data_IF_152075619001
#
_entry.id   IF_152075619001
#
_cell.length_a   1.000
_cell.length_b   1.000
_cell.length_c   1.000
_cell.angle_alpha   90.00
_cell.angle_beta   90.00
_cell.angle_gamma   90.00
#
_symmetry.space_group_name_H-M   'P 1'
#
loop_
_entity.id
_entity.type
_entity.pdbx_description
1 polymer ?
#
# COMPACT_ATOMS: atom_id res chain seq x y z
N UNK A 1 -12.32 -20.59 -35.32
CA UNK A 1 -12.30 -21.21 -33.97
C UNK A 1 -12.70 -20.39 -32.77
N UNK A 2 -13.71 -20.16 -32.52
CA UNK A 2 -13.94 -19.33 -31.34
C UNK A 2 -13.45 -19.13 -30.10
N UNK A 3 -12.30 -20.32 -29.82
CA UNK A 3 -11.82 -20.00 -28.17
C UNK A 3 -12.83 -21.76 -27.70
N UNK A 4 -12.81 -21.11 -26.46
CA UNK A 4 -13.38 -21.99 -25.56
C UNK A 4 -13.67 -21.54 -24.50
N UNK A 5 -14.70 -21.61 -23.99
CA UNK A 5 -15.70 -20.73 -23.00
C UNK A 5 -16.26 -21.61 -21.94
N UNK A 6 -15.98 -21.01 -20.95
CA UNK A 6 -16.85 -21.55 -19.42
C UNK A 6 -18.44 -21.70 -19.66
N UNK A 7 -19.32 -22.21 -19.35
CA UNK A 7 -20.45 -22.12 -19.90
C UNK A 7 -21.28 -21.76 -18.29
N UNK A 8 -21.71 -20.11 -18.10
CA UNK A 8 -21.82 -20.02 -16.64
C UNK A 8 -23.13 -20.81 -16.21
N UNK A 9 -24.11 -20.67 -16.86
CA UNK A 9 -25.47 -22.17 -16.87
C UNK A 9 -24.85 -23.15 -16.11
N UNK A 10 -24.08 -23.52 -16.17
CA UNK A 10 -23.44 -25.04 -15.80
C UNK A 10 -23.06 -25.02 -14.13
N UNK A 11 -23.37 -24.07 -13.58
CA UNK A 11 -22.97 -24.37 -12.06
C UNK A 11 -24.19 -23.33 -11.63
N UNK A 12 -24.93 -24.12 -10.73
CA UNK A 12 -25.95 -23.27 -10.09
C UNK A 12 -26.05 -22.66 -9.20
N UNK A 13 -24.90 -22.31 -8.50
CA UNK A 13 -24.56 -21.21 -7.29
C UNK A 13 -23.39 -20.24 -7.73
N UNK A 14 -23.72 -20.19 -9.33
CA UNK A 14 -22.63 -18.91 -10.04
C UNK A 14 -23.08 -17.56 -9.39
N UNK A 15 -22.06 -16.78 -9.07
CA UNK A 15 -22.58 -15.48 -8.28
C UNK A 15 -22.88 -15.44 -6.62
N UNK A 16 -22.34 -17.08 -6.17
CA UNK A 16 -22.35 -16.74 -4.82
C UNK A 16 -21.16 -15.94 -3.72
N UNK A 17 -20.05 -15.91 -4.59
CA UNK A 17 -19.45 -14.59 -3.62
C UNK A 17 -20.00 -13.04 -3.87
N UNK A 18 -19.83 -12.62 -4.85
CA UNK A 18 -20.48 -11.53 -5.08
C UNK A 18 -21.86 -10.88 -4.43
N UNK A 19 -22.78 -11.83 -4.56
CA UNK A 19 -24.04 -12.05 -4.42
C UNK A 19 -25.55 -11.38 -4.84
N UNK A 20 -24.30 -11.53 -6.33
CA UNK A 20 -25.24 -11.41 -7.85
C UNK A 20 -26.08 -12.30 -8.73
N UNK A 21 -27.65 -11.96 -8.76
CA UNK A 21 -28.39 -12.78 -9.35
C UNK A 21 -27.74 -12.92 -10.69
N UNK A 22 -28.78 -13.76 -11.00
CA UNK A 22 -28.70 -14.11 -12.84
C UNK A 22 -28.93 -12.50 -13.85
N UNK A 23 -30.06 -12.08 -13.12
CA UNK A 23 -30.44 -10.82 -13.78
C UNK A 23 -29.44 -9.57 -13.91
N UNK A 24 -29.18 -9.41 -12.60
CA UNK A 24 -28.25 -8.03 -12.19
C UNK A 24 -26.94 -8.29 -13.37
N UNK A 25 -26.47 -9.59 -13.61
CA UNK A 25 -25.44 -10.31 -13.91
C UNK A 25 -25.59 -9.89 -15.90
N UNK A 26 -26.73 -10.11 -16.36
CA UNK A 26 -27.28 -10.48 -17.74
C UNK A 26 -27.54 -8.97 -18.09
N UNK A 27 -27.69 -8.25 -17.14
CA UNK A 27 -28.74 -6.34 -17.10
C UNK A 27 -27.25 -5.66 -17.90
N UNK A 28 -26.20 -6.32 -16.57
CA UNK A 28 -24.83 -5.55 -16.97
C UNK A 28 -24.01 -5.85 -17.90
N UNK A 29 -24.14 -6.60 -18.71
CA UNK A 29 -23.74 -7.19 -19.79
C UNK A 29 -23.87 -5.82 -21.10
N UNK A 30 -22.86 -4.68 -21.28
CA UNK A 30 -23.55 -4.23 -22.75
C UNK A 30 -23.48 -5.25 -23.80
N UNK A 31 -25.06 -5.19 -24.33
CA UNK A 31 -25.36 -5.89 -25.67
C UNK A 31 -24.12 -5.57 -26.64
N UNK A 32 -23.01 -6.35 -26.32
CA UNK A 32 -22.58 -7.18 -28.07
C UNK A 32 -22.41 -8.51 -27.82
N UNK A 33 -23.59 -9.37 -27.89
CA UNK A 33 -23.14 -11.17 -27.52
C UNK A 33 -22.50 -11.25 -29.01
N UNK A 34 -21.56 -11.22 -28.25
CA UNK A 34 -20.18 -12.05 -29.47
C UNK A 34 -20.55 -13.24 -29.86
N UNK A 35 -20.93 -13.50 -31.12
CA UNK A 35 -21.37 -14.52 -32.14
C UNK A 35 -21.14 -15.91 -31.55
N UNK A 36 -20.38 -15.97 -30.79
CA UNK A 36 -19.93 -17.71 -30.46
C UNK A 36 -20.42 -18.04 -29.09
N UNK A 37 -21.03 -17.20 -28.04
CA UNK A 37 -21.27 -17.44 -26.89
C UNK A 37 -22.86 -18.23 -26.41
N UNK A 38 -23.12 -19.33 -26.06
CA UNK A 38 -24.38 -19.72 -25.67
C UNK A 38 -25.02 -19.25 -24.77
N UNK A 39 -24.38 -18.90 -23.52
CA UNK A 39 -25.25 -17.47 -23.04
C UNK A 39 -24.60 -16.28 -22.78
N UNK A 40 -25.09 -15.34 -22.80
CA UNK A 40 -24.30 -13.86 -22.65
C UNK A 40 -23.04 -13.57 -21.31
N UNK A 41 -23.65 -14.81 -20.28
CA UNK A 41 -22.70 -14.72 -19.08
C UNK A 41 -21.15 -15.79 -19.37
N UNK A 42 -21.26 -16.31 -20.87
CA UNK A 42 -20.59 -17.42 -20.54
C UNK A 42 -19.03 -16.41 -20.74
N UNK A 43 -17.64 -16.99 -20.29
CA UNK A 43 -16.71 -15.94 -20.54
C UNK A 43 -15.18 -17.08 -20.72
N UNK A 44 -14.68 -16.30 -21.40
CA UNK A 44 -13.31 -16.91 -22.05
C UNK A 44 -12.64 -17.77 -20.76
N UNK A 45 -12.19 -19.50 -21.38
CA UNK A 45 -10.95 -20.09 -20.84
C UNK A 45 -10.05 -19.92 -21.78
N UNK A 46 -9.65 -20.32 -23.45
CA UNK A 46 -8.98 -19.66 -23.90
C UNK A 46 -9.07 -18.82 -24.84
N UNK A 47 -8.51 -18.06 -25.04
CA UNK A 47 -8.92 -17.42 -26.67
C UNK A 47 -7.83 -17.71 -28.31
N UNK A 48 -9.04 -17.71 -28.39
CA UNK A 48 -8.15 -18.24 -30.14
C UNK A 48 -7.07 -16.65 -30.28
N UNK A 49 -5.92 -17.30 -31.11
CA UNK A 49 -5.21 -15.90 -31.58
C UNK A 49 -5.71 -15.11 -32.48
N UNK A 50 -5.50 -13.94 -32.56
CA UNK A 50 -6.10 -13.27 -33.80
C UNK A 50 -4.90 -12.97 -34.66
N UNK A 51 -5.17 -12.94 -35.88
CA UNK A 51 -3.79 -12.70 -37.17
C UNK A 51 -2.74 -11.49 -36.70
N UNK A 52 -3.44 -10.52 -35.73
CA UNK A 52 -2.68 -9.09 -35.75
C UNK A 52 -1.99 -9.27 -34.57
N UNK A 53 -1.99 -10.80 -33.75
CA UNK A 53 -1.18 -10.33 -32.24
C UNK A 53 0.14 -10.79 -31.91
N UNK A 54 0.74 -10.60 -31.23
CA UNK A 54 2.33 -11.14 -31.50
C UNK A 54 2.55 -12.40 -30.98
N UNK A 55 3.33 -12.97 -32.01
CA UNK A 55 3.63 -14.43 -32.00
C UNK A 55 4.46 -14.42 -30.22
N UNK A 56 4.50 -14.08 -29.33
CA UNK A 56 5.02 -14.07 -28.15
C UNK A 56 3.98 -14.20 -27.45
N UNK A 57 2.52 -13.74 -27.86
CA UNK A 57 1.42 -13.78 -26.99
C UNK A 57 0.35 -14.96 -27.53
N UNK A 58 1.29 -16.02 -28.03
CA UNK A 58 0.56 -16.83 -28.56
C UNK A 58 1.38 -18.26 -28.12
N UNK A 59 -0.02 -19.38 -27.97
CA UNK A 59 1.10 -20.36 -27.18
C UNK A 59 0.03 -21.93 -28.25
N UNK A 60 0.49 -23.52 -28.37
CA UNK A 60 -0.20 -24.08 -29.42
C UNK A 60 -1.19 -25.21 -27.94
N UNK A 61 -2.43 -25.19 -28.50
CA UNK A 61 -3.40 -26.27 -27.33
C UNK A 61 -4.05 -27.23 -27.88
N UNK A 62 -4.90 -27.84 -27.57
CA UNK A 62 -5.55 -28.83 -28.29
C UNK A 62 -6.79 -28.13 -28.62
N UNK A 63 -6.89 -26.87 -28.93
CA UNK A 63 -7.91 -26.05 -29.33
C UNK A 63 -7.81 -24.84 -30.46
N UNK A 64 -6.48 -25.31 -30.89
CA UNK A 64 -5.24 -24.02 -31.57
C UNK A 64 -4.76 -23.32 -31.02
N UNK A 65 -3.91 -22.90 -31.40
CA UNK A 65 -3.15 -21.23 -31.32
C UNK A 65 -3.86 -20.43 -30.47
N UNK A 66 -3.68 -19.91 -29.64
CA UNK A 66 -4.05 -18.99 -28.90
C UNK A 66 -3.65 -18.90 -27.21
N UNK A 67 -3.92 -18.18 -26.26
CA UNK A 67 -3.68 -17.45 -25.20
C UNK A 67 -4.91 -17.11 -24.17
N UNK A 68 -4.51 -17.63 -22.91
CA UNK A 68 -5.66 -17.50 -21.81
C UNK A 68 -6.32 -16.36 -22.07
N UNK A 69 -7.44 -16.92 -21.16
CA UNK A 69 -8.73 -15.99 -21.01
C UNK A 69 -7.81 -15.41 -19.25
N UNK A 70 -8.83 -14.02 -18.89
CA UNK A 70 -7.97 -13.17 -18.43
C UNK A 70 -8.18 -13.85 -16.95
N UNK A 71 -9.38 -15.11 -16.52
CA UNK A 71 -9.64 -15.55 -15.37
C UNK A 71 -8.81 -16.72 -15.15
N UNK A 72 -8.69 -17.88 -16.20
CA UNK A 72 -7.87 -18.91 -15.80
C UNK A 72 -6.83 -18.83 -15.26
N UNK A 73 -5.89 -18.28 -15.94
CA UNK A 73 -4.39 -18.07 -15.20
C UNK A 73 -4.37 -18.27 -13.78
N UNK A 74 -4.70 -17.49 -12.82
CA UNK A 74 -5.23 -17.17 -11.39
C UNK A 74 -5.76 -19.01 -11.42
N UNK A 75 -7.02 -19.29 -11.52
CA UNK A 75 -7.15 -20.75 -11.04
C UNK A 75 -6.33 -22.23 -11.18
N UNK A 76 -5.30 -21.95 -12.34
CA UNK A 76 -4.51 -22.70 -12.73
C UNK A 76 -3.54 -22.57 -11.92
N UNK A 77 -3.23 -21.41 -11.39
CA UNK A 77 -1.50 -20.75 -10.89
C UNK A 77 -1.95 -21.53 -9.44
N UNK A 78 -2.87 -21.02 -9.31
CA UNK A 78 -3.04 -21.34 -7.66
C UNK A 78 -3.39 -22.88 -7.33
N UNK A 79 -3.82 -23.29 -7.82
CA UNK A 79 -4.01 -24.81 -7.94
C UNK A 79 -2.53 -25.70 -7.97
N UNK A 80 -1.67 -24.96 -8.64
CA UNK A 80 -0.38 -25.77 -9.12
C UNK A 80 0.28 -25.29 -7.96
N UNK A 81 0.46 -24.37 -7.78
CA UNK A 81 1.47 -23.65 -6.72
C UNK A 81 1.10 -24.19 -5.13
N UNK A 82 -0.46 -24.30 -4.76
CA UNK A 82 -1.12 -24.18 -3.19
C UNK A 82 -1.95 -25.01 -3.01
N UNK A 83 -2.28 -26.01 -4.13
CA UNK A 83 -3.95 -26.69 -3.89
C UNK A 83 -4.73 -26.32 -4.24
N UNK A 84 -5.97 -27.29 -4.56
CA UNK A 84 -7.24 -27.13 -5.30
C UNK A 84 -7.93 -26.54 -4.25
N UNK A 85 -7.66 -26.19 -2.92
CA UNK A 85 -8.52 -25.24 -1.69
C UNK A 85 -7.03 -24.56 -1.57
N UNK A 86 -7.42 -23.25 -1.28
CA UNK A 86 -6.69 -22.56 -0.12
C UNK A 86 -6.51 -21.60 0.76
N UNK A 87 -6.02 -21.37 2.15
CA UNK A 87 -6.95 -20.90 2.94
C UNK A 87 -7.81 -19.76 2.54
N UNK A 88 -6.91 -18.32 2.13
CA UNK A 88 -7.27 -16.91 2.05
C UNK A 88 -6.62 -16.59 0.49
N UNK A 89 -7.90 -16.26 0.27
CA UNK A 89 -7.50 -15.44 -1.31
C UNK A 89 -7.63 -14.48 -1.39
N UNK A 90 -7.14 -12.93 -1.86
CA UNK A 90 -7.31 -11.65 -1.80
C UNK A 90 -7.19 -11.14 -3.21
N UNK A 91 -7.37 -9.57 -2.76
CA UNK A 91 -7.84 -8.77 -3.97
C UNK A 91 -8.48 -7.43 -3.89
N UNK A 92 -8.62 -6.52 -4.60
CA UNK A 92 -9.01 -5.53 -4.55
C UNK A 92 -10.79 -5.42 -5.20
N UNK A 93 -11.55 -4.82 -4.09
CA UNK A 93 -13.11 -5.29 -4.48
C UNK A 93 -13.88 -5.23 -5.77
N UNK A 94 -13.14 -4.77 -7.04
CA UNK A 94 -13.57 -4.30 -8.35
C UNK A 94 -13.27 -6.00 -8.73
N UNK A 95 -12.19 -6.77 -8.12
CA UNK A 95 -12.10 -7.92 -8.19
C UNK A 95 -13.24 -9.32 -8.04
N UNK A 96 -14.34 -8.68 -6.83
CA UNK A 96 -15.12 -9.64 -6.66
C UNK A 96 -15.95 -10.10 -7.84
N UNK A 97 -16.29 -9.43 -8.52
CA UNK A 97 -16.73 -9.63 -10.16
C UNK A 97 -16.14 -8.70 -11.13
N UNK A 98 -15.91 -9.92 -12.28
CA UNK A 98 -15.97 -10.60 -12.47
C UNK A 98 -15.11 -11.98 -11.98
N UNK A 99 -13.87 -11.26 -11.47
CA UNK A 99 -12.58 -11.97 -11.33
C UNK A 99 -12.84 -12.81 -10.62
N UNK A 100 -12.66 -13.04 -9.09
CA UNK A 100 -12.96 -13.85 -8.20
C UNK A 100 -13.92 -14.87 -8.12
N UNK A 101 -15.45 -14.41 -8.97
CA UNK A 101 -16.51 -15.44 -8.94
C UNK A 101 -16.28 -15.94 -10.37
N UNK A 102 -15.78 -15.82 -11.22
CA UNK A 102 -14.99 -16.46 -12.45
C UNK A 102 -13.69 -17.84 -12.12
N UNK A 103 -13.00 -17.10 -11.22
CA UNK A 103 -12.18 -18.30 -10.32
C UNK A 103 -12.66 -19.37 -9.97
N UNK A 104 -13.67 -18.87 -8.80
CA UNK A 104 -14.42 -19.97 -8.32
C UNK A 104 -15.29 -20.96 -9.05
N UNK A 105 -15.83 -20.47 -10.23
CA UNK A 105 -16.94 -21.22 -11.03
C UNK A 105 -16.10 -22.34 -12.03
N UNK A 106 -14.31 -21.84 -12.17
CA UNK A 106 -13.17 -22.72 -13.20
C UNK A 106 -12.75 -23.72 -12.25
N UNK A 107 -12.95 -23.27 -10.50
CA UNK A 107 -11.92 -24.32 -9.84
C UNK A 107 -12.95 -24.95 -9.16
N UNK A 108 -13.91 -24.76 -8.57
CA UNK A 108 -14.73 -25.97 -8.30
C UNK A 108 -15.55 -26.47 -8.79
N UNK A 109 -16.28 -26.00 -9.82
CA UNK A 109 -16.51 -26.80 -11.19
C UNK A 109 -15.48 -27.43 -11.95
N UNK A 110 -14.40 -27.50 -11.57
CA UNK A 110 -12.65 -28.54 -12.22
C UNK A 110 -12.44 -29.58 -11.30
N UNK A 111 -12.69 -29.69 -10.08
CA UNK A 111 -12.28 -30.04 -8.94
C UNK A 111 -13.39 -30.57 -7.73
N UNK A 112 -14.77 -30.16 -7.67
CA UNK A 112 -15.42 -30.56 -6.70
C UNK A 112 -15.22 -29.91 -5.25
N UNK A 113 -14.87 -29.42 -5.28
CA UNK A 113 -14.15 -28.64 -3.97
C UNK A 113 -13.89 -27.49 -3.69
N UNK A 114 -14.26 -26.43 -2.57
CA UNK A 114 -13.95 -24.60 -2.25
C UNK A 114 -12.74 -24.71 -2.96
N UNK A 115 -12.37 -23.28 -3.53
CA UNK A 115 -11.44 -22.95 -4.38
C UNK A 115 -10.40 -22.33 -2.88
N UNK A 116 -11.40 -21.26 -2.15
CA UNK A 116 -10.94 -20.75 -1.05
C UNK A 116 -11.24 -20.84 0.36
N UNK A 117 -10.98 -20.76 1.51
CA UNK A 117 -11.96 -20.78 3.08
C UNK A 117 -12.09 -19.37 3.19
N UNK A 118 -11.35 -18.61 2.61
CA UNK A 118 -11.67 -16.60 3.35
C UNK A 118 -11.25 -16.05 1.62
N UNK A 119 -12.12 -15.25 1.83
CA UNK A 119 -11.85 -14.53 0.85
C UNK A 119 -11.90 -12.53 1.47
N UNK A 120 -10.80 -12.46 0.92
CA UNK A 120 -10.25 -10.72 1.75
C UNK A 120 -10.19 -9.53 0.78
N UNK A 121 -11.25 -8.90 0.45
CA UNK A 121 -11.30 -7.55 -0.21
C UNK A 121 -11.03 -6.20 0.17
N UNK A 122 -10.01 -5.31 -0.75
CA UNK A 122 -9.58 -4.36 0.10
C UNK A 122 -10.61 -3.23 -1.08
N UNK A 123 -10.96 -2.07 0.22
CA UNK A 123 -11.46 -0.55 -0.66
C UNK A 123 -10.92 -0.40 -1.43
N UNK A 124 -11.66 0.84 -2.66
CA UNK A 124 -10.84 2.00 -3.26
C UNK A 124 -10.25 2.80 -2.61
N UNK A 125 -8.89 3.60 -3.92
CA UNK A 125 -8.52 4.68 -3.59
C UNK A 125 -8.87 5.44 -4.38
N UNK A 126 -10.04 6.31 -3.64
CA UNK A 126 -10.37 7.61 -4.71
C UNK A 126 -9.06 9.05 -4.91
N UNK A 127 -8.75 9.56 -5.73
CA UNK A 127 -8.04 10.57 -6.15
C UNK A 127 -8.30 11.55 -6.06
N UNK A 128 -8.64 12.80 -5.32
CA UNK A 128 -9.18 14.12 -5.21
C UNK A 128 -10.60 14.09 -6.13
N UNK A 129 -11.80 13.34 -5.32
CA UNK A 129 -13.10 13.98 -6.26
C UNK A 129 -13.81 13.08 -7.67
N UNK A 130 -12.16 13.35 -8.14
CA UNK A 130 -11.86 12.85 -9.72
C UNK A 130 -11.79 10.99 -9.79
N UNK A 131 -12.92 10.05 -10.17
CA UNK A 131 -12.42 9.23 -10.62
C UNK A 131 -10.64 8.46 -11.35
N UNK A 132 -10.38 7.67 -10.95
CA UNK A 132 -9.33 7.69 -11.73
C UNK A 132 -9.58 6.97 -12.85
N UNK A 133 -8.70 7.43 -14.32
CA UNK A 133 -8.48 7.01 -15.54
C UNK A 133 -7.66 6.81 -16.58
N UNK A 134 -6.66 5.85 -16.71
CA UNK A 134 -5.84 5.90 -17.87
C UNK A 134 -6.19 7.22 -19.27
N UNK A 135 -7.70 7.16 -19.47
CA UNK A 135 -8.02 8.58 -20.37
C UNK A 135 -7.92 9.78 -19.75
N UNK A 136 -8.20 10.23 -18.47
CA UNK A 136 -8.09 11.22 -18.21
C UNK A 136 -6.41 11.99 -17.79
N UNK A 137 -5.89 11.20 -17.82
CA UNK A 137 -3.98 11.15 -17.13
C UNK A 137 -4.27 11.07 -16.19
N UNK A 138 -4.95 11.09 -15.27
CA UNK A 138 -5.04 11.41 -13.21
C UNK A 138 -4.33 10.27 -12.70
N UNK A 139 -3.49 8.91 -13.07
CA UNK A 139 -3.37 8.04 -12.70
C UNK A 139 -1.61 8.34 -11.93
N UNK A 140 -1.24 8.62 -10.45
CA UNK A 140 -0.42 8.91 -9.93
C UNK A 140 -0.08 7.61 -9.88
N UNK A 141 1.25 7.69 -10.59
CA UNK A 141 2.48 5.94 -10.72
C UNK A 141 3.03 6.24 -9.08
N UNK A 142 3.22 4.97 -8.68
CA UNK A 142 4.19 5.15 -6.85
C UNK A 142 5.38 5.66 -7.44
N UNK A 143 5.92 5.43 -8.65
CA UNK A 143 6.98 6.08 -8.81
C UNK A 143 7.05 7.86 -8.92
N UNK A 144 6.14 8.05 -9.44
CA UNK A 144 6.75 9.24 -9.43
C UNK A 144 6.19 10.16 -8.24
N UNK A 145 4.66 9.77 -7.43
CA UNK A 145 4.83 10.03 -5.93
C UNK A 145 6.24 9.88 -4.81
N UNK A 146 6.90 8.91 -5.23
CA UNK A 146 8.51 8.40 -4.14
C UNK A 146 9.44 9.58 -4.10
N UNK A 147 9.20 10.74 -5.70
CA UNK A 147 9.90 11.88 -5.54
C UNK A 147 9.34 12.91 -4.76
N UNK A 148 8.38 12.63 -3.99
CA UNK A 148 8.14 13.88 -3.31
C UNK A 148 7.65 13.31 -1.82
N UNK A 149 7.04 12.24 -1.64
CA UNK A 149 7.10 11.69 -0.32
C UNK A 149 7.73 10.22 -0.04
N UNK A 150 8.29 10.40 1.06
CA UNK A 150 8.90 9.14 1.64
C UNK A 150 7.90 7.61 1.55
N UNK A 151 8.45 6.63 1.18
CA UNK A 151 7.68 5.44 1.11
C UNK A 151 7.53 4.73 2.48
N UNK A 152 7.91 5.01 3.74
CA UNK A 152 6.91 5.07 4.67
C UNK A 152 5.78 6.26 4.61
N UNK A 153 5.85 7.35 4.81
CA UNK A 153 4.75 8.40 4.80
C UNK A 153 3.76 7.61 3.68
N UNK A 154 3.90 7.31 2.74
CA UNK A 154 2.36 6.79 2.02
C UNK A 154 2.06 5.53 2.31
N UNK A 155 3.05 4.50 3.32
CA UNK A 155 2.87 3.18 3.32
C UNK A 155 1.70 3.40 4.87
N UNK A 156 1.99 4.72 5.60
CA UNK A 156 0.98 5.05 6.79
C UNK A 156 -0.15 5.56 6.50
N UNK A 157 -0.33 6.40 5.26
CA UNK A 157 -1.50 7.04 4.86
C UNK A 157 -2.39 5.84 4.09
N UNK A 158 -1.91 4.97 3.45
CA UNK A 158 -2.80 3.52 3.22
C UNK A 158 -3.27 2.37 4.35
N UNK A 159 -2.97 2.73 5.39
CA UNK A 159 -3.22 2.49 6.79
C UNK A 159 -3.83 2.89 7.43
N UNK A 160 -4.36 4.50 7.19
CA UNK A 160 -4.60 5.28 8.40
C UNK A 160 -6.71 5.03 8.06
N UNK A 161 -6.99 4.44 6.98
CA UNK A 161 -8.30 3.65 6.84
C UNK A 161 -7.88 2.19 7.07
N UNK A 162 -9.04 1.54 7.70
CA UNK A 162 -9.20 -0.03 7.60
C UNK A 162 -9.31 -0.18 6.35
N UNK A 163 -8.51 -1.49 5.61
CA UNK A 163 -8.34 -2.13 4.29
C UNK A 163 -9.87 -2.17 3.98
N UNK A 164 -10.49 -2.37 4.15
CA UNK A 164 -12.36 -2.88 3.50
C UNK A 164 -12.96 -1.21 3.01
N UNK A 165 -12.90 0.08 4.08
CA UNK A 165 -12.80 1.48 3.48
C UNK A 165 -12.41 1.93 2.11
N UNK A 166 -13.36 2.63 1.54
CA UNK A 166 -12.92 3.68 0.73
C UNK A 166 -11.48 4.12 1.42
N UNK A 167 -10.42 4.40 0.36
CA UNK A 167 -9.56 5.83 0.97
C UNK A 167 -9.24 6.86 0.01
N UNK A 168 -9.76 8.17 0.41
CA UNK A 168 -9.06 9.49 -0.08
C UNK A 168 -7.98 9.78 -0.10
N UNK A 169 -7.23 9.60 -1.16
CA UNK A 169 -5.95 9.94 -1.28
C UNK A 169 -5.71 11.56 -2.14
N UNK A 170 -5.28 12.09 -0.68
CA UNK A 170 -4.85 13.85 -0.91
C UNK A 170 -3.91 13.90 -0.55
N UNK A 171 -3.04 14.92 -0.97
CA UNK A 171 -1.56 15.54 -0.30
C UNK A 171 -2.07 15.90 1.19
N UNK A 172 -3.37 16.35 1.44
CA UNK A 172 -3.45 16.59 2.90
C UNK A 172 -3.32 15.02 3.75
N UNK A 173 -3.88 14.02 3.25
CA UNK A 173 -3.43 13.05 4.33
C UNK A 173 -1.75 12.68 4.23
N UNK A 174 -1.01 12.79 2.90
CA UNK A 174 0.08 12.81 3.13
C UNK A 174 0.66 13.40 3.73
N UNK A 175 0.68 14.53 4.16
CA UNK A 175 1.04 15.73 4.88
C UNK A 175 1.02 14.94 6.01
N UNK A 176 -0.20 14.84 6.45
CA UNK A 176 -0.66 14.59 8.22
C UNK A 176 0.18 12.73 7.96
N UNK A 177 0.19 12.72 7.63
CA UNK A 177 1.32 10.76 7.41
C UNK A 177 2.43 11.28 7.73
N UNK A 178 3.05 11.89 7.37
CA UNK A 178 4.22 12.40 7.51
C UNK A 178 4.37 12.97 9.00
N UNK A 179 3.78 14.36 9.42
CA UNK A 179 3.55 14.71 10.40
C UNK A 179 3.12 13.83 12.08
N UNK A 180 2.32 12.49 11.69
CA UNK A 180 2.80 11.07 12.39
C UNK A 180 4.31 10.61 12.48
N UNK A 181 4.51 10.34 11.39
CA UNK A 181 5.77 9.64 11.36
C UNK A 181 6.64 10.46 11.80
N UNK A 182 6.78 11.90 11.97
CA UNK A 182 7.90 12.69 12.46
C UNK A 182 7.64 12.47 13.89
N UNK A 183 6.55 12.39 14.54
CA UNK A 183 5.96 12.54 15.93
C UNK A 183 7.16 10.93 16.24
N UNK A 184 6.98 10.29 15.66
CA UNK A 184 7.23 8.82 16.40
C UNK A 184 8.70 8.44 15.90
N UNK A 185 9.34 9.10 14.71
CA UNK A 185 10.90 8.92 15.04
C UNK A 185 11.63 10.05 15.48
N UNK A 186 10.81 10.77 16.48
CA UNK A 186 11.39 12.27 17.31
C UNK A 186 11.39 11.18 18.53
N UNK A 187 10.59 10.56 19.14
CA UNK A 187 10.54 9.92 20.29
C UNK A 187 11.85 8.61 20.40
N UNK A 188 11.71 8.25 19.18
CA UNK A 188 13.09 7.14 18.84
C UNK A 188 14.35 7.87 18.63
N UNK A 189 14.51 8.91 18.32
CA UNK A 189 15.14 9.96 18.36
C UNK A 189 16.26 10.34 19.35
N UNK A 190 14.91 10.81 20.41
CA UNK A 190 15.64 10.66 21.95
C UNK A 190 15.87 9.98 22.46
N UNK A 191 15.65 8.87 22.06
CA UNK A 191 16.45 7.58 22.53
C UNK A 191 17.51 6.24 21.56
N UNK A 192 18.28 7.20 20.90
CA UNK A 192 19.38 6.82 19.74
C UNK A 192 20.24 6.19 20.56
N UNK A 193 20.68 6.47 21.74
CA UNK A 193 22.08 5.71 22.30
C UNK A 193 21.84 4.76 23.16
N UNK A 194 20.32 4.68 23.20
CA UNK A 194 20.08 3.17 24.25
C UNK A 194 19.74 2.30 23.61
N UNK A 195 20.17 1.06 23.87
CA UNK A 195 20.06 0.10 23.57
C UNK A 195 18.37 -0.85 23.56
N UNK A 196 17.69 -1.17 23.09
CA UNK A 196 16.04 -1.66 23.11
C UNK A 196 16.44 -2.89 23.76
N UNK A 197 15.35 -3.26 24.45
CA UNK A 197 15.05 -4.46 25.11
C UNK A 197 14.19 -5.66 23.96
N UNK A 198 14.74 -6.62 24.05
CA UNK A 198 13.77 -7.46 22.98
C UNK A 198 12.59 -7.56 23.45
N UNK A 199 11.35 -6.77 23.39
CA UNK A 199 10.04 -7.35 23.68
C UNK A 199 9.25 -8.03 22.58
N UNK A 200 7.88 -8.67 23.07
CA UNK A 200 7.50 -9.08 21.82
C UNK A 200 6.07 -8.00 21.51
N UNK A 201 5.56 -8.37 20.43
CA UNK A 201 4.50 -7.33 19.91
C UNK A 201 3.50 -6.59 21.15
N UNK A 202 3.62 -5.40 20.99
CA UNK A 202 2.90 -4.58 22.20
C UNK A 202 1.12 -5.08 21.91
N UNK A 203 0.48 -5.70 22.73
CA UNK A 203 -0.62 -6.28 22.86
C UNK A 203 -1.97 -5.49 22.33
N UNK A 204 -1.90 -4.15 22.56
CA UNK A 204 -2.71 -3.41 22.21
C UNK A 204 -2.45 -3.44 20.56
N UNK A 205 -1.65 -3.09 19.95
CA UNK A 205 -1.46 -3.30 18.63
C UNK A 205 -1.79 -4.86 18.07
N UNK A 206 -1.04 -5.66 18.48
CA UNK A 206 -1.55 -6.70 18.56
C UNK A 206 -3.04 -7.52 18.07
N UNK A 207 -3.47 -7.38 19.50
CA UNK A 207 -5.00 -6.94 18.93
C UNK A 207 -5.92 -6.52 18.53
N UNK A 208 -5.55 -5.41 17.75
CA UNK A 208 -6.23 -4.46 16.78
C UNK A 208 -5.93 -5.14 15.49
N UNK A 209 -4.40 -5.70 15.27
CA UNK A 209 -4.41 -5.99 14.30
C UNK A 209 -5.42 -7.70 14.25
N UNK A 210 -5.47 -8.77 15.07
CA UNK A 210 -6.16 -9.41 15.60
C UNK A 210 -7.77 -9.84 14.98
N UNK A 211 -7.99 -8.31 14.99
CA UNK A 211 -9.57 -7.87 14.40
C UNK A 211 -9.21 -7.04 13.78
N UNK A 212 -9.46 -8.64 12.24
CA UNK A 212 -9.57 -8.08 10.98
C UNK A 212 -9.15 -7.02 10.27
N UNK A 213 -7.50 -7.04 10.54
CA UNK A 213 -6.23 -6.00 10.56
C UNK A 213 -6.64 -4.00 10.50
N UNK A 214 -7.74 -4.40 11.90
CA UNK A 214 -7.55 -3.45 11.99
C UNK A 214 -6.27 -2.16 12.27
N UNK A 215 -5.48 -1.71 11.17
CA UNK A 215 -4.61 -0.47 10.82
C UNK A 215 -5.14 0.77 11.97
N UNK A 216 -6.30 1.33 11.62
CA UNK A 216 -5.99 2.03 12.39
C UNK A 216 -6.19 2.26 13.78
N UNK A 217 -6.48 1.21 14.59
CA UNK A 217 -6.96 0.96 15.98
C UNK A 217 -5.16 0.97 16.06
N UNK A 218 -4.66 0.01 15.33
CA UNK A 218 -3.24 -0.45 15.84
C UNK A 218 -2.25 0.81 15.68
N UNK A 219 -2.74 2.20 15.10
CA UNK A 219 -2.21 3.44 14.28
C UNK A 219 -2.44 4.14 15.81
N UNK A 220 -3.38 4.10 16.61
CA UNK A 220 -4.04 4.89 17.86
C UNK A 220 -2.74 4.30 18.82
N UNK A 221 -3.00 2.58 18.88
CA UNK A 221 -1.72 2.05 20.29
C UNK A 221 -0.75 2.62 19.78
N UNK A 222 -0.18 2.64 18.65
CA UNK A 222 1.00 2.63 18.43
C UNK A 222 1.49 4.45 18.76
N UNK A 223 0.67 5.44 18.49
CA UNK A 223 0.81 6.49 19.26
C UNK A 223 0.49 6.53 20.28
N UNK A 224 -0.57 6.20 21.06
CA UNK A 224 -0.04 6.36 22.75
C UNK A 224 1.06 5.72 23.46
N UNK A 225 1.64 4.14 22.38
CA UNK A 225 3.10 4.26 23.14
C UNK A 225 3.93 5.41 22.98
N UNK A 226 3.86 6.07 21.93
CA UNK A 226 5.20 7.26 21.09
C UNK A 226 4.75 8.16 22.58
N UNK A 227 3.58 8.14 22.82
CA UNK A 227 2.74 9.57 24.12
C UNK A 227 3.76 9.28 25.59
N UNK A 228 3.78 7.57 25.79
CA UNK A 228 4.39 7.15 26.57
C UNK A 228 5.59 7.31 26.81
N UNK A 229 6.62 6.92 25.72
CA UNK A 229 7.52 7.03 25.30
C UNK A 229 8.47 8.55 25.76
N UNK A 230 7.41 9.54 25.32
CA UNK A 230 7.65 10.96 25.57
C UNK A 230 8.05 11.92 26.79
N UNK A 231 7.06 10.86 27.69
CA UNK A 231 6.87 11.31 29.42
C UNK A 231 7.62 10.72 29.94
N UNK A 232 8.68 9.01 29.39
CA UNK A 232 9.12 8.30 30.15
C UNK A 232 11.13 8.72 30.40
N UNK A 233 10.66 8.16 31.81
CA UNK A 233 12.27 8.65 32.77
C UNK A 233 13.47 8.03 31.60
N UNK A 234 14.90 8.17 32.16
CA UNK A 234 15.65 7.37 31.50
C UNK A 234 15.95 5.49 31.83
N UNK A 235 15.40 5.47 32.56
CA UNK A 235 15.97 4.06 32.51
C UNK A 235 14.44 3.11 32.27
N UNK A 236 13.54 3.89 31.95
CA UNK A 236 12.65 2.94 31.06
C UNK A 236 12.94 3.20 29.61
N UNK A 237 13.98 3.81 28.91
CA UNK A 237 13.55 4.50 27.22
C UNK A 237 13.82 2.82 27.09
N UNK A 238 15.36 1.92 27.37
CA UNK A 238 14.86 0.84 27.03
C UNK A 238 13.66 -0.42 26.54
N UNK A 239 13.11 -0.36 27.32
CA UNK A 239 11.74 -1.00 27.25
C UNK A 239 10.45 -0.39 26.30
N UNK A 240 10.62 1.29 25.93
CA UNK A 240 10.00 1.87 25.06
C UNK A 240 10.22 2.06 23.56
N UNK A 241 11.44 1.79 23.75
CA UNK A 241 12.05 2.02 22.69
C UNK A 241 11.83 0.53 22.26
N UNK A 242 12.15 -0.58 22.87
CA UNK A 242 11.89 -1.76 22.00
C UNK A 242 10.15 -1.97 21.67
N UNK A 243 9.48 -1.33 22.51
CA UNK A 243 8.11 -1.43 22.19
C UNK A 243 7.60 -0.76 20.95
N UNK A 244 8.14 0.55 20.99
CA UNK A 244 8.14 1.18 18.99
C UNK A 244 8.35 0.58 18.30
N UNK A 245 9.94 0.32 18.09
CA UNK A 245 10.43 -1.09 17.31
C UNK A 245 9.79 -2.05 17.06
N UNK A 246 8.82 -2.52 17.60
CA UNK A 246 8.55 -4.01 17.61
C UNK A 246 6.80 -3.81 17.14
N UNK A 247 6.41 -2.76 17.62
CA UNK A 247 4.98 -1.89 17.09
C UNK A 247 5.56 -1.60 15.26
N UNK A 248 6.13 -0.95 15.25
CA UNK A 248 6.56 -0.76 13.92
C UNK A 248 7.09 -1.54 12.53
N UNK A 249 7.39 -2.81 13.24
CA UNK A 249 8.14 -3.84 12.96
C UNK A 249 6.40 -4.68 12.21
N UNK A 250 5.99 -4.78 13.01
CA UNK A 250 4.49 -5.10 12.41
C UNK A 250 3.79 -4.55 11.30
N UNK A 251 3.77 -3.27 11.68
CA UNK A 251 3.13 -2.62 10.65
C UNK A 251 3.93 -2.05 9.51
N UNK A 252 5.14 -2.31 9.30
CA UNK A 252 6.21 -2.04 8.20
C UNK A 252 6.50 -0.75 8.71
N UNK A 253 6.46 -0.31 9.29
CA UNK A 253 7.03 1.82 10.06
C UNK A 253 8.20 1.51 11.07
N UNK A 254 8.55 2.67 10.91
CA UNK A 254 9.56 3.30 11.53
C UNK A 254 10.84 2.18 11.76
N UNK A 255 11.26 1.86 10.42
CA UNK A 255 12.39 1.33 9.89
C UNK A 255 13.58 1.84 9.31
N UNK A 256 13.69 2.85 9.10
CA UNK A 256 14.48 4.33 9.04
C UNK A 256 15.81 4.33 10.35
N UNK A 257 16.56 4.83 10.13
CA UNK A 257 17.07 5.41 11.55
C UNK A 257 16.73 6.88 11.67
N UNK A 258 16.56 7.39 12.82
CA UNK A 258 16.07 8.70 13.45
C UNK A 258 16.60 9.89 13.17
N UNK A 259 17.51 9.55 12.76
CA UNK A 259 18.74 10.73 12.43
C UNK A 259 18.79 10.90 11.02
N UNK A 260 18.64 9.88 10.41
CA UNK A 260 18.36 9.95 8.81
C UNK A 260 16.86 10.37 8.32
N UNK A 261 16.24 9.61 9.05
CA UNK A 261 14.95 10.09 9.38
C UNK A 261 14.78 11.46 9.16
N UNK A 262 15.00 12.34 10.50
CA UNK A 262 14.95 14.05 10.31
C UNK A 262 15.38 14.93 9.38
N UNK A 263 16.67 14.01 8.85
CA UNK A 263 17.22 14.87 7.49
C UNK A 263 16.55 14.67 6.52
N UNK A 264 15.81 13.47 6.17
CA UNK A 264 15.25 13.90 4.47
C UNK A 264 16.17 13.21 3.89
N UNK A 265 15.59 13.42 2.56
CA UNK A 265 16.50 13.08 1.18
C UNK A 265 18.31 13.60 1.75
N UNK A 266 19.08 12.07 1.61
CA UNK A 266 20.20 12.67 1.40
C UNK A 266 20.81 13.75 0.55
N UNK A 267 20.46 13.90 -0.96
CA UNK A 267 20.48 14.73 -1.41
C UNK A 267 20.58 16.20 -1.17
N UNK A 268 19.43 16.65 -0.76
CA UNK A 268 19.23 18.11 -0.09
C UNK A 268 19.60 18.26 1.54
N UNK A 269 20.31 17.17 2.19
CA UNK A 269 20.57 17.00 3.38
C UNK A 269 22.10 17.16 2.98
N UNK A 270 22.90 17.06 1.84
CA UNK A 270 24.56 17.69 1.85
C UNK A 270 23.94 19.14 1.70
N UNK A 271 23.06 19.68 0.70
CA UNK A 271 22.89 21.22 0.01
C UNK A 271 22.72 21.95 1.27
N UNK A 272 22.13 21.36 2.38
CA UNK A 272 21.22 21.57 3.64
C UNK A 272 22.68 22.00 4.93
N UNK A 273 23.16 20.97 4.71
CA UNK A 273 24.47 20.74 5.59
C UNK A 273 25.21 22.03 5.13
N UNK A 274 25.84 22.19 4.34
CA UNK A 274 26.30 23.31 3.61
C UNK A 274 25.72 24.75 3.60
N UNK A 275 24.86 24.84 3.77
CA UNK A 275 24.41 26.00 3.99
C UNK A 275 24.51 26.41 5.46
N UNK A 276 24.20 25.28 6.10
CA UNK A 276 23.95 25.49 7.52
C UNK A 276 25.27 25.69 7.84
N UNK A 277 26.61 25.22 7.52
CA UNK A 277 27.65 25.83 7.37
C UNK A 277 28.50 26.56 7.54
N UNK A 278 28.21 27.13 6.14
CA UNK A 278 27.83 28.60 5.61
C UNK A 278 27.76 30.07 6.35
N UNK A 279 26.50 29.46 7.40
CA UNK A 279 26.20 30.22 8.41
C UNK A 279 26.60 30.27 9.60
N UNK A 280 26.97 29.22 9.72
CA UNK A 280 27.99 29.02 10.85
C UNK A 280 29.74 29.81 10.77
N UNK A 281 29.84 29.83 9.63
CA UNK A 281 31.08 30.36 9.66
C UNK A 281 30.76 32.05 9.12
N UNK A 282 29.99 32.59 8.56
CA UNK A 282 29.31 34.04 8.49
C UNK A 282 29.11 34.28 9.97
N UNK A 283 28.44 33.47 10.94
CA UNK A 283 28.28 34.35 12.51
C UNK A 283 30.13 34.29 13.13
N UNK A 284 30.64 33.21 12.47
CA UNK A 284 32.16 33.03 13.78
C UNK A 284 33.33 34.57 12.54
N UNK A 285 32.42 34.78 11.79
CA UNK A 285 32.98 36.26 10.60
C UNK A 285 32.42 37.32 11.37
N UNK A 286 31.00 37.35 11.94
CA UNK A 286 30.36 38.56 12.36
C UNK A 286 29.03 38.95 11.73
N UNK A 287 29.40 38.28 10.49
CA UNK A 287 28.46 38.69 8.86
C UNK A 287 26.97 37.84 9.72
N UNK A 288 26.14 39.01 10.31
CA UNK A 288 24.84 38.39 11.12
C UNK A 288 24.17 38.72 10.22
N UNK A 289 24.23 39.48 8.96
CA UNK A 289 22.99 39.79 7.80
C UNK A 289 22.93 38.03 7.05
N UNK A 290 24.17 38.47 6.57
CA UNK A 290 24.62 37.03 6.00
C UNK A 290 23.72 35.51 6.37
N UNK A 291 24.26 35.73 7.73
CA UNK A 291 23.60 34.32 8.77
C UNK A 291 21.79 34.51 8.90
N UNK A 292 21.65 35.32 8.76
CA UNK A 292 20.06 35.45 8.73
C UNK A 292 19.53 35.21 7.41
N UNK A 293 20.09 35.87 6.80
CA UNK A 293 19.24 35.39 5.16
C UNK A 293 19.14 33.76 5.24
N UNK A 294 20.60 33.42 5.47
CA UNK A 294 20.34 32.24 5.29
C UNK A 294 19.43 30.78 5.67
N UNK A 295 19.30 31.95 7.19
CA UNK A 295 18.26 30.76 7.99
C UNK A 295 17.10 31.02 7.44
N UNK A 296 17.09 32.28 6.62
CA UNK A 296 15.26 32.65 6.52
C UNK A 296 15.11 31.43 5.01
N UNK A 297 16.28 31.90 4.48
CA UNK A 297 16.16 31.10 3.34
C UNK A 297 15.78 29.55 3.50
N UNK A 298 16.31 28.53 4.22
CA UNK A 298 16.18 27.65 4.89
C UNK A 298 14.59 27.27 5.54
N UNK A 299 14.18 28.26 6.11
CA UNK A 299 12.74 28.30 6.66
C UNK A 299 12.08 28.69 5.44
N UNK A 300 12.13 29.05 4.90
CA UNK A 300 11.25 29.15 3.52
C UNK A 300 10.91 27.77 2.79
N UNK A 301 12.45 27.05 2.59
CA UNK A 301 12.07 25.59 2.27
C UNK A 301 11.73 24.93 3.15
N UNK A 302 10.98 24.78 4.42
CA UNK A 302 10.55 24.25 5.28
C UNK A 302 12.02 23.62 6.48
N UNK A 303 12.69 24.13 6.61
CA UNK A 303 13.87 23.94 7.40
C UNK A 303 13.96 24.44 8.87
N UNK A 304 13.87 23.99 9.53
CA UNK A 304 14.41 24.94 11.48
C UNK A 304 15.66 24.61 11.50
N UNK A 305 16.08 25.48 11.71
CA UNK A 305 17.93 25.39 12.90
C UNK A 305 17.71 25.78 13.86
N UNK A 306 17.89 24.59 14.59
CA UNK A 306 18.37 23.94 16.37
C UNK A 306 20.11 24.30 16.33
N UNK A 307 20.08 25.83 17.05
CA UNK A 307 21.58 25.87 17.74
C UNK A 307 21.32 25.21 19.28
N UNK A 308 22.64 24.62 19.47
CA UNK A 308 22.41 23.66 20.62
C UNK A 308 23.98 23.70 21.22
N UNK A 309 24.46 23.24 22.48
CA UNK A 309 25.74 23.27 23.05
C UNK A 309 27.04 22.70 22.19
N UNK A 310 26.06 21.45 20.98
CA UNK A 310 27.60 20.67 20.49
C UNK A 310 27.49 21.43 19.02
N UNK A 311 26.60 22.38 18.90
CA UNK A 311 26.67 23.08 17.76
C UNK A 311 25.33 23.54 17.07
N UNK A 312 25.26 23.50 15.48
CA UNK A 312 23.96 24.00 14.83
C UNK A 312 23.85 22.51 14.17
N UNK A 313 22.26 22.11 14.52
CA UNK A 313 21.30 20.41 14.09
C UNK A 313 20.37 21.86 13.07
N UNK A 314 19.67 20.78 12.17
CA UNK A 314 18.15 21.13 11.37
C UNK A 314 17.46 20.04 10.96
N UNK A 315 16.12 20.48 10.74
CA UNK A 315 15.09 19.23 10.88
C UNK A 315 14.38 20.15 9.31
N UNK A 316 13.78 19.29 8.93
CA UNK A 316 12.46 19.53 8.43
C UNK A 316 11.49 20.02 8.81
N UNK A 317 10.60 21.08 8.89
CA UNK A 317 9.12 20.86 9.51
C UNK A 317 8.01 21.18 8.54
#
# INVERSE_FOLDING_TARGET
QNGVLFHVPSMADYGKLSGRNRDDMVAGARVEVDGGKKDPADFALWKAAKPDEPQEARWDSPWGEGRPGWHIECSAMAKAVLGETIDIHAGGLDLIFPHHENEIAQSECAHGKPMARYWLHNGFLSMDSEKMSKSLGNVKLIHDLLQHFDGETMRLALMSAHYRQPLDWTEALLTQSKATLDRLYNALRRMKDVAPYHTGAPDGVLAALCDDLNTPLALAELSALATEANKAEPEDWPRMKGQLLAAGQLLGLLQKDPEAWARGDASAAKRIDALVQQRIDARKAKDFAAADQIRKALADEGIEIMDGPQGSTWRRV
#
